data_IF_865104961086
#
_entry.id   IF_865104961086
#
_cell.length_a   1.000
_cell.length_b   1.000
_cell.length_c   1.000
_cell.angle_alpha   90.00
_cell.angle_beta   90.00
_cell.angle_gamma   90.00
#
_symmetry.space_group_name_H-M   'P 1'
#
loop_
_entity.id
_entity.type
_entity.pdbx_description
1 polymer ?
#
# COMPACT_ATOMS: atom_id res chain seq x y z
N UNK A 1 -63.41 22.46 8.40
CA UNK A 1 -62.38 20.95 8.57
C UNK A 1 -61.41 21.35 7.37
N UNK A 2 -60.22 22.34 7.90
CA UNK A 2 -58.85 22.55 6.97
C UNK A 2 -57.44 22.73 7.90
N UNK A 3 -57.51 22.02 8.72
CA UNK A 3 -56.07 21.66 9.41
C UNK A 3 -55.49 20.58 9.71
N UNK A 4 -56.28 19.23 8.52
CA UNK A 4 -55.17 17.73 9.12
C UNK A 4 -54.94 17.54 7.66
N UNK A 5 -54.92 18.69 6.92
CA UNK A 5 -54.59 18.24 5.45
C UNK A 5 -52.58 18.64 5.56
N UNK A 6 -52.70 20.02 5.98
CA UNK A 6 -51.54 20.98 6.19
C UNK A 6 -50.35 19.70 7.22
N UNK A 7 -50.47 19.65 8.20
CA UNK A 7 -49.70 18.63 8.93
C UNK A 7 -49.43 17.19 8.60
N UNK A 8 -49.65 16.64 7.49
CA UNK A 8 -49.22 15.45 7.15
C UNK A 8 -48.24 15.74 5.77
N UNK A 9 -48.60 16.93 4.78
CA UNK A 9 -47.44 17.22 4.18
C UNK A 9 -45.95 18.16 5.06
N UNK A 10 -46.71 18.50 6.01
CA UNK A 10 -45.39 19.05 6.69
C UNK A 10 -44.12 17.96 7.60
N UNK A 11 -44.61 16.72 7.79
CA UNK A 11 -44.26 15.68 8.12
C UNK A 11 -43.86 15.05 7.16
N UNK A 12 -44.15 14.38 6.35
CA UNK A 12 -43.60 13.77 4.60
C UNK A 12 -42.69 14.54 3.97
N UNK A 13 -42.21 16.17 4.25
CA UNK A 13 -41.68 16.91 3.62
C UNK A 13 -40.00 16.56 4.66
N UNK A 14 -40.52 16.47 5.97
CA UNK A 14 -39.46 16.48 7.47
C UNK A 14 -38.72 14.98 7.07
N UNK A 15 -39.50 13.82 6.73
CA UNK A 15 -38.92 12.82 6.91
C UNK A 15 -38.06 12.62 5.76
N UNK A 16 -38.89 13.44 3.95
CA UNK A 16 -37.72 13.71 3.03
C UNK A 16 -36.37 14.20 3.39
N UNK A 17 -36.56 15.06 3.81
CA UNK A 17 -35.68 16.26 4.32
C UNK A 17 -34.21 15.33 5.21
N UNK A 18 -35.01 14.77 6.44
CA UNK A 18 -33.94 13.79 6.98
C UNK A 18 -33.27 12.63 6.66
N UNK A 19 -34.14 11.91 5.66
CA UNK A 19 -33.55 11.28 4.66
C UNK A 19 -32.60 11.54 3.80
N UNK A 20 -32.93 12.93 3.14
CA UNK A 20 -31.36 13.11 2.33
C UNK A 20 -30.37 14.20 2.91
N UNK A 21 -30.74 14.13 4.47
CA UNK A 21 -29.70 15.42 5.26
C UNK A 21 -28.70 13.42 5.63
N UNK A 22 -29.75 12.51 6.02
CA UNK A 22 -28.50 11.10 6.23
C UNK A 22 -27.81 10.34 5.47
N UNK A 23 -28.57 10.61 3.85
CA UNK A 23 -27.69 10.28 2.64
C UNK A 23 -26.53 10.82 2.27
N UNK A 24 -26.66 12.08 2.93
CA UNK A 24 -25.43 13.33 2.16
C UNK A 24 -24.52 12.74 3.79
N UNK A 25 -24.59 12.35 4.58
CA UNK A 25 -24.09 12.51 6.45
C UNK A 25 -23.18 11.05 5.93
N UNK A 26 -23.70 10.56 5.06
CA UNK A 26 -22.97 8.98 5.20
C UNK A 26 -21.60 8.90 4.75
N UNK A 27 -21.49 10.20 3.28
CA UNK A 27 -20.31 9.87 2.48
C UNK A 27 -19.41 11.40 2.83
N UNK A 28 -19.40 11.88 4.08
CA UNK A 28 -18.35 12.56 4.37
C UNK A 28 -17.58 12.53 5.36
N UNK A 29 -17.26 11.29 5.88
CA UNK A 29 -16.38 10.77 6.88
C UNK A 29 -15.45 10.18 6.09
N UNK A 30 -13.78 9.64 5.50
CA UNK A 30 -13.00 9.75 4.82
C UNK A 30 -12.66 7.97 5.58
N UNK A 31 -12.74 6.84 4.33
CA UNK A 31 -12.73 5.71 5.41
C UNK A 31 -11.40 5.67 5.74
N UNK A 32 -10.96 5.22 6.95
CA UNK A 32 -9.69 5.41 7.33
C UNK A 32 -9.24 4.29 6.21
N UNK A 33 -7.74 4.59 6.20
CA UNK A 33 -6.43 3.78 5.26
C UNK A 33 -6.53 2.05 5.93
N UNK A 34 -6.93 1.11 4.76
CA UNK A 34 -6.64 0.02 5.27
C UNK A 34 -5.39 -0.53 5.85
N UNK A 35 -5.85 -0.84 7.27
CA UNK A 35 -4.29 -1.61 7.81
C UNK A 35 -4.01 -2.54 7.75
N UNK A 36 -2.48 -3.50 7.85
CA UNK A 36 -2.26 -4.62 7.56
C UNK A 36 -3.21 -5.82 7.71
N UNK A 37 -3.26 -5.63 9.32
CA UNK A 37 -4.08 -6.55 10.13
C UNK A 37 -5.66 -6.84 9.37
N UNK A 38 -6.39 -5.59 9.01
CA UNK A 38 -7.93 -5.69 8.30
C UNK A 38 -7.39 -6.54 6.75
N UNK A 39 -6.87 -6.15 6.19
CA UNK A 39 -6.26 -6.53 4.21
C UNK A 39 -6.14 -7.97 4.81
N UNK A 40 -5.51 -8.55 5.92
CA UNK A 40 -5.31 -10.02 6.36
C UNK A 40 -6.55 -10.84 6.17
N UNK A 41 -7.56 -9.62 6.97
CA UNK A 41 -9.22 -10.56 7.24
C UNK A 41 -10.03 -10.45 5.80
N UNK A 42 -9.76 -9.37 5.63
CA UNK A 42 -10.17 -8.74 4.48
C UNK A 42 -10.35 -11.00 3.20
N UNK A 43 -8.84 -10.62 2.79
CA UNK A 43 -8.05 -11.74 2.42
C UNK A 43 -8.91 -13.40 2.69
N UNK A 44 -9.04 -13.20 4.20
CA UNK A 44 -9.39 -14.42 4.79
C UNK A 44 -10.95 -15.10 4.76
N UNK A 45 -11.73 -13.87 4.11
CA UNK A 45 -13.32 -13.78 3.65
C UNK A 45 -13.21 -14.16 2.26
N UNK A 46 -12.29 -13.80 1.61
CA UNK A 46 -12.61 -13.59 0.49
C UNK A 46 -13.16 -12.62 -0.12
N UNK A 47 -13.23 -10.84 0.85
CA UNK A 47 -14.00 -10.08 0.36
C UNK A 47 -12.80 -8.63 -0.15
N UNK A 48 -11.81 -9.33 -0.31
CA UNK A 48 -10.17 -8.65 -0.67
C UNK A 48 -10.64 -7.99 -2.41
N UNK A 49 -11.01 -6.99 -2.68
CA UNK A 49 -10.54 -7.04 -4.26
C UNK A 49 -9.49 -6.39 -4.62
N UNK A 50 -8.90 -6.73 -5.45
CA UNK A 50 -7.64 -6.53 -5.96
C UNK A 50 -7.42 -5.97 -7.42
N UNK A 51 -7.18 -4.19 -8.29
CA UNK A 51 -7.83 -4.11 -9.04
C UNK A 51 -6.16 -3.04 -9.35
N UNK A 52 -6.00 -3.07 -10.83
CA UNK A 52 -5.42 -1.96 -11.38
C UNK A 52 -5.70 -1.06 -12.35
N UNK A 53 -5.04 0.29 -11.64
CA UNK A 53 -5.61 1.35 -12.16
C UNK A 53 -4.18 2.64 -13.20
N UNK A 54 -4.79 2.61 -14.64
CA UNK A 54 -3.84 3.30 -15.39
C UNK A 54 -3.74 4.96 -14.86
N UNK A 55 -2.73 4.91 -14.81
CA UNK A 55 -2.33 6.49 -14.47
C UNK A 55 -2.01 7.47 -15.78
N UNK A 56 -2.77 8.70 -15.78
CA UNK A 56 -2.56 9.72 -16.91
C UNK A 56 -1.44 10.36 -15.91
N UNK A 57 -1.36 10.83 -14.79
CA UNK A 57 -0.57 11.22 -14.30
C UNK A 57 0.02 10.76 -12.39
N UNK A 58 1.34 11.29 -12.40
CA UNK A 58 1.89 10.72 -10.96
C UNK A 58 1.31 11.50 -9.68
N UNK A 59 0.33 12.41 -9.98
CA UNK A 59 -0.58 13.11 -8.86
C UNK A 59 -1.38 12.44 -8.44
N UNK A 60 -2.18 11.06 -9.42
CA UNK A 60 -3.10 10.46 -9.47
C UNK A 60 -3.12 9.62 -7.85
N UNK A 61 -1.41 9.12 -7.69
CA UNK A 61 -1.54 8.37 -6.68
C UNK A 61 -1.93 8.61 -5.32
N UNK A 62 -1.74 10.06 -5.37
CA UNK A 62 -2.28 10.55 -3.51
C UNK A 62 -3.56 10.51 -3.42
N UNK A 63 -4.44 11.07 -4.56
CA UNK A 63 -5.98 10.53 -5.22
C UNK A 63 -6.62 9.50 -4.86
N UNK A 64 -5.76 8.37 -5.29
CA UNK A 64 -6.05 7.16 -5.09
C UNK A 64 -5.99 6.80 -3.42
N UNK A 65 -4.86 7.02 -2.60
CA UNK A 65 -4.71 6.99 -1.66
C UNK A 65 -5.22 7.45 -0.37
N UNK A 66 -5.95 8.56 -0.92
CA UNK A 66 -7.19 9.77 0.22
C UNK A 66 -8.17 8.53 -0.13
N UNK A 67 -8.78 7.97 -0.68
CA UNK A 67 -10.10 6.67 -0.90
C UNK A 67 -9.55 5.64 0.20
N UNK A 68 -8.59 5.66 1.45
CA UNK A 68 -8.39 4.72 2.02
C UNK A 68 -7.66 3.13 1.87
N UNK A 69 -7.93 2.95 0.03
CA UNK A 69 -7.06 1.53 -0.20
C UNK A 69 -5.93 1.42 -0.08
N UNK A 70 -5.11 0.58 0.16
CA UNK A 70 -3.80 0.23 0.19
C UNK A 70 -3.03 0.07 -1.35
N UNK A 71 -2.09 0.84 -1.57
CA UNK A 71 -1.38 0.72 -2.90
C UNK A 71 -0.33 -0.17 -2.79
N UNK A 72 -0.26 -2.06 -3.33
CA UNK A 72 0.34 -2.62 -3.42
C UNK A 72 1.46 -2.52 -4.11
N UNK A 73 1.54 -1.84 -5.44
CA UNK A 73 2.07 -1.60 -6.33
C UNK A 73 2.02 -0.11 -7.07
N UNK A 74 3.36 0.53 -6.86
CA UNK A 74 3.35 1.73 -7.79
C UNK A 74 4.25 1.46 -8.68
N UNK A 75 4.11 1.79 -10.22
CA UNK A 75 4.62 2.30 -11.61
C UNK A 75 4.60 3.53 -12.05
N UNK A 76 4.93 4.05 -12.97
CA UNK A 76 4.91 5.05 -13.59
C UNK A 76 3.38 5.28 -14.65
N UNK A 77 2.95 4.21 -14.94
CA UNK A 77 1.49 4.80 -15.65
C UNK A 77 0.44 3.52 -15.43
N UNK A 78 0.63 2.81 -14.21
CA UNK A 78 -0.05 2.31 -13.24
C UNK A 78 0.26 2.14 -11.33
N UNK A 79 -0.97 1.88 -11.27
CA UNK A 79 -1.08 1.09 -9.78
C UNK A 79 -1.51 -0.12 -9.13
N UNK A 80 -1.35 -0.59 -8.63
CA UNK A 80 -2.15 -1.98 -8.40
C UNK A 80 -2.86 -1.78 -6.46
N UNK A 81 -4.29 -1.48 -6.29
CA UNK A 81 -4.39 -1.65 -5.34
C UNK A 81 -5.52 -2.84 -4.67
N UNK A 82 -5.46 -2.49 -2.91
CA UNK A 82 -6.01 -3.89 -2.69
C UNK A 82 -7.67 -2.33 -1.83
N UNK A 83 -8.42 -3.32 -1.72
CA UNK A 83 -9.80 -2.63 -0.88
C UNK A 83 -10.86 -3.54 -0.96
N UNK A 84 -12.13 -2.93 -0.04
CA UNK A 84 -13.21 -3.39 -0.28
C UNK A 84 -13.80 -3.01 -1.16
N UNK A 85 -15.13 -3.86 -1.18
CA UNK A 85 -16.38 -2.96 -2.18
C UNK A 85 -16.62 -1.91 -1.84
N UNK A 86 -16.20 -1.20 -1.07
CA UNK A 86 -16.80 0.38 -0.63
C UNK A 86 -15.71 1.35 -1.34
N UNK A 87 -14.40 0.88 -0.66
CA UNK A 87 -13.29 1.90 -1.59
C UNK A 87 -13.39 1.79 -2.72
N UNK A 88 -12.95 0.79 -3.17
CA UNK A 88 -12.91 0.04 -4.76
C UNK A 88 -14.13 0.96 -5.84
N UNK A 89 -15.22 1.41 -4.93
CA UNK A 89 -16.52 2.15 -5.40
C UNK A 89 -16.20 3.29 -5.47
N UNK A 90 -15.21 3.63 -4.22
CA UNK A 90 -15.29 5.41 -3.86
C UNK A 90 -14.09 5.69 -5.47
N UNK A 91 -13.13 4.62 -5.25
CA UNK A 91 -12.14 4.65 -6.45
C UNK A 91 -13.12 4.72 -8.29
N UNK A 92 -13.51 4.10 -7.96
CA UNK A 92 -14.89 4.11 -9.80
C UNK A 92 -15.41 5.15 -9.96
N UNK A 93 -15.83 5.74 -8.95
CA UNK A 93 -16.73 6.95 -9.04
C UNK A 93 -15.76 8.70 -8.84
N UNK A 94 -14.53 8.24 -8.68
CA UNK A 94 -13.67 9.04 -9.21
C UNK A 94 -12.67 9.12 -10.92
N UNK A 95 -13.70 8.47 -11.35
CA UNK A 95 -13.90 8.15 -13.00
C UNK A 95 -12.35 7.49 -13.16
N UNK A 96 -11.65 6.76 -12.24
CA UNK A 96 -10.53 5.53 -12.78
C UNK A 96 -10.96 4.52 -13.72
N UNK A 97 -10.48 3.76 -14.29
CA UNK A 97 -10.67 2.39 -15.44
C UNK A 97 -10.01 2.11 -14.01
N UNK A 98 -10.83 1.06 -14.05
CA UNK A 98 -10.05 -0.58 -13.16
C UNK A 98 -10.35 -1.52 -13.81
N UNK A 99 -9.41 -2.13 -13.97
CA UNK A 99 -9.07 -3.88 -14.76
C UNK A 99 -8.51 -4.82 -13.95
N UNK A 100 -8.82 -5.69 -13.90
CA UNK A 100 -8.19 -6.86 -13.40
C UNK A 100 -6.62 -6.80 -13.38
N UNK A 101 -5.73 -6.78 -12.29
CA UNK A 101 -4.10 -7.10 -12.87
C UNK A 101 -4.03 -8.57 -12.80
N UNK A 102 -2.60 -8.36 -13.89
CA UNK A 102 -2.52 -10.06 -13.74
C UNK A 102 -0.67 -10.07 -13.16
N UNK A 103 -0.44 -11.22 -13.38
CA UNK A 103 0.87 -11.67 -12.25
C UNK A 103 1.80 -10.88 -12.60
N UNK A 104 1.98 -10.54 -13.75
CA UNK A 104 3.69 -9.23 -14.03
C UNK A 104 2.88 -7.75 -13.33
N UNK A 105 1.74 -7.71 -13.00
CA UNK A 105 1.62 -6.37 -12.37
C UNK A 105 1.94 -5.81 -11.12
N UNK A 106 1.62 -6.91 -10.09
CA UNK A 106 2.40 -7.22 -9.16
C UNK A 106 4.10 -7.32 -8.57
N UNK A 107 4.33 -6.20 -8.08
CA UNK A 107 5.94 -6.16 -8.25
C UNK A 107 6.70 -6.21 -6.76
N UNK A 108 7.14 -6.77 -6.86
CA UNK A 108 7.76 -7.43 -5.46
C UNK A 108 9.31 -7.11 -5.58
N UNK A 109 9.29 -5.46 -5.02
CA UNK A 109 10.51 -5.44 -4.98
C UNK A 109 11.97 -5.57 -3.50
N UNK A 110 13.07 -5.54 -3.73
CA UNK A 110 14.36 -5.97 -2.94
C UNK A 110 14.23 -4.90 -2.20
N UNK A 111 14.66 -4.70 -0.96
CA UNK A 111 15.41 -4.11 0.01
C UNK A 111 16.66 -4.45 0.65
N UNK A 112 17.51 -3.56 1.41
CA UNK A 112 18.16 -3.86 2.31
C UNK A 112 18.22 -2.56 3.33
N UNK A 113 18.13 -3.49 4.68
CA UNK A 113 18.54 -3.17 5.91
C UNK A 113 19.42 -3.24 6.66
N UNK A 114 19.94 -2.42 7.73
CA UNK A 114 20.52 -2.38 8.83
C UNK A 114 19.70 -2.29 9.91
N UNK A 115 19.98 -3.76 10.72
CA UNK A 115 19.24 -4.20 11.77
C UNK A 115 20.25 -4.14 13.34
N UNK A 116 19.46 -3.42 14.10
CA UNK A 116 20.24 -3.41 15.22
C UNK A 116 20.00 -3.99 16.31
N UNK A 117 18.86 -5.37 16.27
CA UNK A 117 17.90 -5.93 17.07
C UNK A 117 17.49 -6.69 16.51
N UNK A 118 17.17 -8.07 17.58
CA UNK A 118 15.99 -8.95 17.29
C UNK A 118 14.99 -8.70 17.15
N UNK A 119 14.62 -7.73 17.68
CA UNK A 119 13.08 -7.41 18.39
C UNK A 119 12.66 -6.67 16.34
N UNK A 120 13.56 -5.60 15.81
CA UNK A 120 14.10 -4.86 14.54
C UNK A 120 13.95 -6.11 13.59
N UNK A 121 14.52 -7.27 13.17
CA UNK A 121 14.71 -8.49 12.95
C UNK A 121 13.29 -8.88 12.88
N UNK A 122 12.59 -9.44 14.16
CA UNK A 122 10.82 -9.54 14.09
C UNK A 122 10.26 -9.44 13.67
N UNK A 123 9.97 -7.79 13.81
CA UNK A 123 9.26 -6.61 13.37
C UNK A 123 9.82 -6.66 11.80
N UNK A 124 10.49 -6.73 10.98
CA UNK A 124 11.05 -7.20 9.66
C UNK A 124 10.63 -8.20 8.76
N UNK A 125 10.45 -9.82 9.55
CA UNK A 125 9.86 -10.69 9.64
C UNK A 125 8.13 -10.55 9.79
N UNK A 126 7.45 -10.08 10.15
CA UNK A 126 6.57 -9.93 10.50
C UNK A 126 6.10 -8.68 9.32
N UNK A 127 6.50 -7.83 8.66
CA UNK A 127 6.56 -6.93 7.72
C UNK A 127 6.82 -7.55 5.88
N UNK A 128 7.87 -8.14 5.85
CA UNK A 128 8.14 -8.41 4.56
C UNK A 128 8.14 -9.37 4.27
N UNK A 129 7.57 -10.26 3.15
CA UNK A 129 7.64 -11.37 2.24
C UNK A 129 8.42 -11.66 2.34
N UNK A 130 9.59 -11.75 2.04
CA UNK A 130 11.13 -12.50 1.91
C UNK A 130 12.18 -11.71 2.95
N UNK A 131 12.81 -12.38 3.78
CA UNK A 131 14.16 -12.25 4.64
C UNK A 131 15.02 -13.29 4.78
N UNK A 132 16.34 -12.70 3.82
CA UNK A 132 17.46 -13.29 4.26
C UNK A 132 18.40 -12.71 5.11
N UNK A 133 18.76 -12.72 6.14
CA UNK A 133 19.94 -12.26 7.15
C UNK A 133 21.11 -12.44 6.55
N UNK A 134 22.19 -11.49 6.41
CA UNK A 134 23.18 -11.75 5.77
C UNK A 134 24.45 -12.66 6.87
N UNK A 135 24.46 -14.48 6.54
CA UNK A 135 24.67 -14.93 7.25
C UNK A 135 26.67 -15.17 7.52
N UNK A 136 27.21 -14.15 6.35
CA UNK A 136 28.61 -14.18 5.98
C UNK A 136 29.45 -13.81 7.30
N UNK A 137 28.61 -13.40 8.60
CA UNK A 137 29.40 -12.60 9.61
C UNK A 137 29.17 -13.85 10.25
N UNK A 138 30.22 -14.85 10.62
CA UNK A 138 30.39 -15.78 11.97
C UNK A 138 28.84 -16.56 12.45
N UNK A 139 29.44 -17.61 12.08
CA UNK A 139 27.96 -18.49 12.75
C UNK A 139 28.41 -17.70 14.95
N UNK A 140 27.27 -17.47 14.92
CA UNK A 140 26.78 -16.56 16.42
C UNK A 140 27.05 -14.89 16.32
N UNK A 141 27.00 -14.00 15.13
CA UNK A 141 26.54 -12.42 15.10
C UNK A 141 25.09 -12.12 14.49
N UNK A 142 25.00 -11.53 15.30
CA UNK A 142 23.57 -10.95 14.93
C UNK A 142 24.05 -10.00 13.80
N UNK A 143 22.72 -10.16 12.21
CA UNK A 143 23.06 -9.79 11.26
C UNK A 143 23.48 -8.18 11.08
N UNK A 144 23.56 -7.92 10.89
CA UNK A 144 24.07 -6.07 10.77
C UNK A 144 23.76 -5.56 9.68
N UNK A 145 23.21 -6.08 8.43
CA UNK A 145 22.56 -6.20 7.22
C UNK A 145 21.52 -7.55 6.78
N UNK A 146 19.96 -7.16 6.82
CA UNK A 146 19.29 -8.17 6.23
C UNK A 146 18.88 -7.52 5.16
N UNK A 147 18.47 -8.76 4.14
CA UNK A 147 17.89 -8.40 2.43
C UNK A 147 17.06 -9.11 2.78
N UNK A 148 15.93 -8.73 1.31
CA UNK A 148 15.19 -9.44 1.15
C UNK A 148 14.30 -8.47 0.03
N UNK A 149 12.53 -9.21 -0.21
CA UNK A 149 12.20 -8.70 -1.24
C UNK A 149 10.64 -8.49 -0.32
N UNK A 150 9.51 -7.45 -0.81
CA UNK A 150 8.38 -7.31 -0.13
C UNK A 150 7.52 -5.85 -1.54
N UNK A 151 6.31 -6.20 -1.00
CA UNK A 151 5.68 -4.65 -1.74
C UNK A 151 6.04 -3.32 -1.34
N UNK A 152 5.36 -2.41 -2.22
CA UNK A 152 4.80 -1.33 -1.80
C UNK A 152 4.35 -0.87 -0.99
N UNK A 153 3.43 -1.66 -0.70
CA UNK A 153 2.71 -1.23 0.57
C UNK A 153 3.58 -1.90 2.10
N UNK A 154 4.25 -2.57 1.99
CA UNK A 154 4.88 -3.69 2.94
C UNK A 154 6.53 -2.19 3.55
N UNK A 155 6.54 -2.26 2.45
CA UNK A 155 7.85 -0.57 2.52
C UNK A 155 6.86 0.66 3.84
N UNK A 156 5.89 0.60 3.33
CA UNK A 156 5.60 2.07 4.30
C UNK A 156 4.95 1.87 5.72
N UNK A 157 4.20 0.09 5.77
CA UNK A 157 4.15 -0.31 6.81
C UNK A 157 5.75 -0.45 7.64
N UNK A 158 6.66 -1.08 7.33
CA UNK A 158 7.94 -1.16 7.63
C UNK A 158 8.09 0.25 8.06
N UNK A 159 8.13 1.39 7.64
CA UNK A 159 8.60 2.59 8.06
C UNK A 159 7.86 2.99 9.09
N UNK A 160 6.24 2.84 8.80
CA UNK A 160 5.46 3.02 10.38
C UNK A 160 5.82 2.42 11.36
N UNK A 161 6.38 0.96 11.20
CA UNK A 161 7.09 0.44 12.36
C UNK A 161 7.89 0.84 13.04
N UNK A 162 8.85 1.91 12.27
CA UNK A 162 10.10 2.79 12.94
C UNK A 162 11.35 1.60 12.14
N UNK A 163 11.03 1.23 11.29
CA UNK A 163 11.91 0.32 10.45
C UNK A 163 12.59 1.14 8.69
N UNK A 164 13.62 1.59 9.13
CA UNK A 164 14.63 2.26 7.34
C UNK A 164 14.97 1.80 6.56
N UNK A 165 13.80 1.34 5.72
CA UNK A 165 14.09 0.30 5.03
C UNK A 165 14.98 1.08 3.30
N UNK A 166 16.16 0.39 2.40
CA UNK A 166 16.54 1.43 1.18
C UNK A 166 15.98 0.53 0.32
N UNK A 167 15.07 1.01 -0.66
CA UNK A 167 15.25 0.28 -2.00
C UNK A 167 15.97 -0.15 -2.80
N UNK A 168 16.38 -1.21 -3.37
CA UNK A 168 17.05 -1.48 -3.88
C UNK A 168 16.74 -1.18 -5.64
N UNK A 169 17.77 -0.78 -5.96
CA UNK A 169 17.37 -0.72 -7.67
C UNK A 169 17.77 -2.02 -8.56
N UNK A 170 16.96 -2.89 -9.58
CA UNK A 170 17.63 -4.01 -9.93
C UNK A 170 15.96 -4.69 -10.98
N UNK A 171 16.29 -4.11 -12.57
CA UNK A 171 14.94 -4.67 -13.25
C UNK A 171 15.13 -5.94 -13.28
N UNK A 172 14.68 -7.27 -12.80
CA UNK A 172 14.37 -8.41 -13.32
C UNK A 172 14.64 -9.58 -12.27
N UNK A 173 14.03 -10.67 -12.31
CA UNK A 173 13.77 -12.52 -11.92
C UNK A 173 15.41 -12.77 -11.80
N UNK A 174 16.07 -12.52 -12.32
CA UNK A 174 17.96 -12.95 -12.57
C UNK A 174 18.32 -12.52 -10.72
N UNK A 175 18.60 -12.97 -10.00
CA UNK A 175 19.38 -13.21 -9.00
C UNK A 175 20.95 -12.78 -9.18
N UNK A 176 21.30 -11.42 -10.11
CA UNK A 176 22.42 -11.03 -10.62
C UNK A 176 22.48 -10.04 -9.62
N UNK A 177 23.63 -10.13 -8.81
CA UNK A 177 24.53 -9.20 -7.72
C UNK A 177 23.73 -8.43 -7.43
N UNK A 178 23.14 -7.78 -5.98
CA UNK A 178 23.05 -6.70 -5.29
C UNK A 178 23.63 -5.56 -5.49
N UNK A 179 23.44 -5.13 -6.35
CA UNK A 179 23.53 -2.97 -6.44
C UNK A 179 21.93 -2.21 -5.75
N UNK A 180 22.48 -2.00 -4.35
CA UNK A 180 21.91 -0.90 -3.62
C UNK A 180 22.86 -0.17 -4.02
N UNK A 181 22.41 0.42 -4.91
CA UNK A 181 23.48 2.28 -5.63
C UNK A 181 22.73 3.45 -4.57
N UNK A 182 23.51 3.44 -3.61
CA UNK A 182 23.82 4.49 -3.10
C UNK A 182 24.42 5.40 -3.82
N UNK A 183 23.56 6.25 -4.30
CA UNK A 183 24.26 7.29 -4.93
C UNK A 183 25.43 8.70 -3.80
N UNK A 184 26.64 7.82 -3.16
CA UNK A 184 27.27 8.79 -2.91
C UNK A 184 28.33 9.13 -3.75
N UNK A 185 28.12 10.49 -4.63
CA UNK A 185 29.55 10.68 -5.59
C UNK A 185 30.48 10.39 -4.68
N UNK A 186 31.56 10.27 -4.83
CA UNK A 186 32.58 10.00 -4.83
C UNK A 186 34.05 9.11 -5.30
N UNK A 187 33.90 9.24 -6.99
CA UNK A 187 35.20 8.43 -6.97
C UNK A 187 36.67 8.31 -6.61
N UNK A 188 36.97 7.18 -6.06
CA UNK A 188 38.44 7.56 -7.01
C UNK A 188 38.89 5.99 -6.45
N UNK A 189 39.50 4.86 -7.57
CA UNK A 189 39.96 4.16 -7.99
C UNK A 189 40.47 2.86 -6.81
N UNK A 190 40.00 1.77 -7.19
CA UNK A 190 41.04 0.47 -7.26
C UNK A 190 40.67 0.06 -8.11
N UNK A 191 41.76 -1.16 -8.43
CA UNK A 191 42.59 -1.10 -9.81
C UNK A 191 42.40 -2.44 -9.83
N UNK A 192 41.54 -3.17 -11.84
CA UNK A 192 41.24 -3.82 -12.15
C UNK A 192 42.20 -5.39 -11.68
N UNK A 193 42.28 -6.39 -11.33
CA UNK A 193 43.10 -7.68 -11.42
C UNK A 193 43.64 -8.02 -10.12
N UNK A 194 43.95 -9.53 -9.97
CA UNK A 194 43.48 -10.80 -10.83
C UNK A 194 42.33 -11.82 -9.83
#
# INVERSE_FOLDING_TARGET
MLIRGKVLACCIMTIVLTFISLSVSAETELPPPLTKKYLGELFSRGDLNVVKIFLQHPGEVAQIESTGVVIQTIEPDYVVILGDSQRIEKVRRMGFTLVEPVEKDHKIRPFRVLISSAEELFRLYATANDVWPDQRLVFNQFPLYVYGRTYDCDFKWAEEAGLEMERCHGDGIRVVEWKCVKYRAFLTDFPDYK
#
